data_IF_625172433896
#
_entry.id   IF_625172433896
#
_cell.length_a   1.000
_cell.length_b   1.000
_cell.length_c   1.000
_cell.angle_alpha   90.00
_cell.angle_beta   90.00
_cell.angle_gamma   90.00
#
_symmetry.space_group_name_H-M   'P 1'
#
loop_
_entity.id
_entity.type
_entity.pdbx_description
1 polymer ?
#
# COMPACT_ATOMS: atom_id res chain seq x y z
N UNK A 1 2.10 -16.54 -2.98
CA UNK A 1 3.50 -16.09 -3.75
C UNK A 1 4.20 -14.55 -2.50
N UNK A 2 5.22 -14.80 -2.35
CA UNK A 2 5.21 -13.42 -1.43
C UNK A 2 6.54 -12.90 -2.06
N UNK A 3 6.78 -11.21 -3.02
CA UNK A 3 7.78 -11.06 -3.03
C UNK A 3 8.46 -10.10 -1.91
N UNK A 4 10.04 -10.50 -2.35
CA UNK A 4 10.41 -9.61 -0.86
C UNK A 4 11.39 -8.56 -1.24
N UNK A 5 10.10 -7.13 -1.22
CA UNK A 5 10.23 -5.56 -1.81
C UNK A 5 11.37 -4.88 -1.22
N UNK A 6 12.14 -5.45 -0.07
CA UNK A 6 12.80 -4.36 0.96
C UNK A 6 13.92 -3.77 -0.04
N UNK A 7 14.82 -4.28 -0.78
CA UNK A 7 15.90 -3.65 -1.59
C UNK A 7 14.68 -2.34 -2.57
N UNK A 8 13.83 -2.71 -2.86
CA UNK A 8 13.08 -2.43 -3.84
C UNK A 8 12.36 -0.80 -3.24
N UNK A 9 12.13 -1.01 -2.03
CA UNK A 9 11.87 0.06 -1.33
C UNK A 9 12.55 0.33 -0.52
N UNK A 10 14.14 0.33 -0.54
CA UNK A 10 14.79 1.61 0.33
C UNK A 10 15.98 2.06 -1.11
N UNK A 11 15.04 1.82 -2.65
CA UNK A 11 15.56 2.80 -3.14
C UNK A 11 14.82 3.67 -4.22
N UNK A 12 13.31 3.39 -3.69
CA UNK A 12 12.42 4.35 -3.86
C UNK A 12 12.16 5.26 -3.03
N UNK A 13 11.44 6.54 -3.52
CA UNK A 13 11.54 7.66 -2.51
C UNK A 13 10.18 7.23 -1.60
N UNK A 14 9.85 7.74 -0.53
CA UNK A 14 8.92 7.62 0.47
C UNK A 14 7.95 8.39 0.00
N UNK A 15 6.55 8.43 -0.13
CA UNK A 15 5.52 9.56 -0.36
C UNK A 15 4.56 9.17 1.21
N UNK A 16 4.45 10.67 1.31
CA UNK A 16 3.56 10.58 2.52
C UNK A 16 1.81 10.72 1.99
N UNK A 17 1.02 9.62 3.08
CA UNK A 17 0.06 9.79 2.98
C UNK A 17 -0.98 10.21 4.20
N UNK A 18 -1.81 10.80 4.01
CA UNK A 18 -2.53 10.96 5.43
C UNK A 18 -3.31 9.84 5.81
N UNK A 19 -2.92 9.64 6.73
CA UNK A 19 -3.75 7.82 6.57
C UNK A 19 -4.86 7.83 8.27
N UNK A 20 -5.63 8.40 8.49
CA UNK A 20 -6.23 8.58 9.65
C UNK A 20 -5.59 6.79 9.99
N UNK A 21 -5.66 7.32 12.04
CA UNK A 21 -5.66 6.19 12.59
C UNK A 21 -6.95 5.79 13.32
N UNK A 22 -7.46 4.50 13.14
CA UNK A 22 -8.85 3.58 13.30
C UNK A 22 -9.64 4.32 14.46
N UNK A 23 -8.64 4.65 15.68
CA UNK A 23 -8.90 5.16 16.35
C UNK A 23 -10.13 6.70 16.17
N UNK A 24 -9.25 7.44 15.36
CA UNK A 24 -10.14 8.58 14.74
C UNK A 24 -11.20 8.25 13.74
N UNK A 25 -11.02 7.12 12.91
CA UNK A 25 -11.95 6.94 12.38
C UNK A 25 -13.86 6.91 12.70
N UNK A 26 -13.36 6.43 14.01
CA UNK A 26 -14.27 6.05 14.56
C UNK A 26 -15.43 7.15 15.58
N UNK A 27 -14.50 8.27 15.41
CA UNK A 27 -15.21 9.25 15.99
C UNK A 27 -15.99 9.60 14.76
N UNK A 28 -16.01 9.50 13.98
CA UNK A 28 -16.90 9.88 12.55
C UNK A 28 -18.14 8.72 12.17
N UNK A 29 -18.32 8.07 12.93
CA UNK A 29 -19.49 7.03 12.74
C UNK A 29 -20.57 8.07 13.15
N UNK A 30 -21.86 8.05 11.92
CA UNK A 30 -23.15 7.91 12.07
C UNK A 30 -23.71 6.94 12.11
N UNK A 31 -24.82 7.72 13.51
CA UNK A 31 -26.07 7.07 13.92
C UNK A 31 -26.70 5.71 12.90
N UNK A 32 -26.75 5.76 12.09
CA UNK A 32 -27.57 5.16 10.94
C UNK A 32 -26.53 4.31 9.85
N UNK A 33 -27.94 2.69 10.62
CA UNK A 33 -27.48 1.34 9.60
C UNK A 33 -25.67 1.67 9.07
N UNK A 34 -24.94 1.27 9.64
CA UNK A 34 -23.42 0.93 8.84
C UNK A 34 -22.79 0.12 8.35
N UNK A 35 -23.01 -0.22 6.76
CA UNK A 35 -22.53 -1.36 5.93
C UNK A 35 -21.38 -0.96 6.01
N UNK A 36 -20.63 -2.58 6.22
CA UNK A 36 -18.49 -2.01 6.18
C UNK A 36 -18.61 -2.90 4.92
N UNK A 37 -17.84 -2.49 4.22
CA UNK A 37 -17.18 -3.43 2.82
C UNK A 37 -15.58 -3.16 3.51
N UNK A 38 -15.46 -4.39 2.51
CA UNK A 38 -13.75 -4.92 2.40
C UNK A 38 -13.47 -5.05 0.97
N UNK A 39 -12.69 -4.47 0.43
CA UNK A 39 -12.13 -4.38 -1.12
C UNK A 39 -10.88 -5.24 -0.76
N UNK A 40 -12.09 -6.88 -1.09
CA UNK A 40 -10.75 -7.37 -1.69
C UNK A 40 -9.65 -7.51 -2.70
N UNK A 41 -8.51 -7.96 -2.42
CA UNK A 41 -6.96 -7.23 -3.60
C UNK A 41 -7.13 -5.66 -3.76
N UNK A 42 -7.28 -5.10 -3.03
CA UNK A 42 -7.44 -3.36 -3.56
C UNK A 42 -6.09 -2.89 -4.44
N UNK A 43 -4.98 -3.67 -3.51
CA UNK A 43 -3.35 -3.30 -4.15
C UNK A 43 -3.87 -3.43 -6.15
N UNK A 44 -4.16 -4.81 -6.21
CA UNK A 44 -4.12 -5.63 -7.53
C UNK A 44 -5.32 -4.88 -8.86
N UNK A 45 -6.21 -4.21 -7.63
CA UNK A 45 -7.15 -2.83 -8.49
C UNK A 45 -5.93 -1.85 -9.33
N UNK A 46 -5.45 -1.55 -8.83
CA UNK A 46 -4.39 -0.46 -9.13
C UNK A 46 -3.83 -0.78 -10.56
N UNK A 47 -3.84 0.10 -11.17
CA UNK A 47 -2.67 -0.11 -12.53
C UNK A 47 -1.43 0.03 -12.34
N UNK A 48 0.21 -0.27 -12.51
CA UNK A 48 1.04 0.11 -12.43
C UNK A 48 1.59 0.98 -13.97
N UNK A 49 1.97 2.59 -13.69
CA UNK A 49 2.41 2.68 -14.66
C UNK A 49 3.85 2.28 -15.54
N UNK A 50 3.53 1.72 -16.89
CA UNK A 50 5.09 0.76 -17.53
C UNK A 50 5.83 1.51 -17.48
N UNK A 51 6.67 2.71 -17.14
CA UNK A 51 7.97 3.20 -16.92
C UNK A 51 8.59 2.50 -15.57
N UNK A 52 7.38 2.41 -14.02
CA UNK A 52 7.66 1.54 -12.68
C UNK A 52 7.85 -0.10 -12.46
N UNK A 53 6.83 -0.86 -14.29
CA UNK A 53 6.93 -2.42 -13.88
C UNK A 53 8.65 -2.41 -13.43
N UNK A 54 9.37 -2.02 -13.92
CA UNK A 54 10.25 -3.06 -14.18
C UNK A 54 11.53 -2.78 -12.57
N UNK A 55 10.93 -1.84 -11.65
CA UNK A 55 11.09 -1.78 -10.35
C UNK A 55 11.04 -3.44 -9.40
N UNK A 56 9.20 -3.88 -10.34
CA UNK A 56 9.10 -4.93 -9.52
C UNK A 56 9.46 -6.25 -9.82
N UNK A 57 10.34 -6.11 -10.79
CA UNK A 57 10.99 -7.47 -11.98
C UNK A 57 10.85 -8.38 -10.53
N UNK A 58 10.35 -9.64 -11.08
CA UNK A 58 10.83 -10.82 -10.21
C UNK A 58 11.38 -11.94 -11.02
N UNK A 59 12.39 -12.78 -10.51
CA UNK A 59 12.35 -14.38 -11.23
C UNK A 59 12.05 -15.33 -10.49
N UNK A 60 10.93 -16.62 -11.27
CA UNK A 60 10.58 -17.17 -10.61
C UNK A 60 10.86 -18.43 -11.69
N UNK A 61 11.50 -19.86 -11.30
CA UNK A 61 12.61 -20.19 -12.04
C UNK A 61 13.29 -20.22 -12.92
N UNK A 62 12.72 -20.36 -14.39
CA UNK A 62 13.76 -19.74 -15.30
C UNK A 62 13.02 -18.76 -16.28
N UNK A 63 11.81 -18.09 -15.77
CA UNK A 63 11.44 -17.37 -16.02
C UNK A 63 11.29 -15.53 -15.49
N UNK A 64 10.84 -14.46 -16.46
CA UNK A 64 11.46 -13.23 -15.48
C UNK A 64 9.46 -13.06 -15.13
N UNK A 65 9.38 -12.56 -14.48
CA UNK A 65 7.85 -11.71 -14.80
C UNK A 65 7.73 -10.08 -13.84
N UNK A 66 7.29 -9.76 -14.44
CA UNK A 66 7.15 -8.05 -13.91
C UNK A 66 5.58 -7.83 -13.75
N UNK A 67 5.38 -6.78 -12.48
CA UNK A 67 3.82 -6.18 -12.18
C UNK A 67 3.46 -5.36 -13.31
N UNK A 68 2.17 -5.84 -13.63
CA UNK A 68 1.40 -4.62 -14.22
C UNK A 68 -0.03 -4.38 -13.74
N UNK A 69 0.37 -4.20 -12.13
CA UNK A 69 -0.57 -3.86 -10.92
C UNK A 69 -0.19 -3.81 -9.82
N UNK A 70 -0.32 -2.68 -9.07
CA UNK A 70 0.33 -2.41 -7.84
C UNK A 70 0.74 -3.61 -6.89
N UNK A 71 1.85 -4.42 -6.53
CA UNK A 71 1.69 -5.17 -5.76
C UNK A 71 2.21 -4.82 -3.93
N UNK A 72 1.39 -5.79 -3.88
CA UNK A 72 0.89 -5.65 -1.68
C UNK A 72 1.63 -5.17 -0.82
N UNK A 73 3.19 -4.75 -1.43
CA UNK A 73 4.01 -4.54 -0.36
C UNK A 73 4.91 -3.64 -1.49
N UNK A 74 4.58 -3.16 -2.56
CA UNK A 74 5.24 -1.95 -3.25
C UNK A 74 5.07 -0.79 -2.24
N UNK A 75 5.84 0.34 -2.26
CA UNK A 75 5.86 1.50 -1.95
C UNK A 75 6.37 1.06 0.05
N UNK A 76 7.71 1.78 -0.07
CA UNK A 76 7.83 1.88 1.59
C UNK A 76 7.31 3.26 1.94
N UNK A 77 5.92 3.39 2.21
CA UNK A 77 5.32 4.30 3.08
C UNK A 77 5.33 4.24 4.41
N UNK A 78 6.08 5.16 4.92
CA UNK A 78 6.75 5.41 6.55
C UNK A 78 5.00 5.92 6.87
N UNK A 79 4.30 5.19 7.22
CA UNK A 79 3.44 5.46 8.23
C UNK A 79 4.11 6.74 9.11
N UNK A 80 3.58 7.89 9.24
CA UNK A 80 3.98 9.32 9.79
C UNK A 80 2.33 9.25 10.61
N UNK A 81 2.52 8.51 11.91
CA UNK A 81 1.40 8.57 12.89
C UNK A 81 1.79 10.59 13.80
N UNK A 82 1.00 11.13 12.72
CA UNK A 82 0.62 12.41 13.96
C UNK A 82 0.98 12.14 15.43
N UNK A 83 1.94 12.53 16.24
CA UNK A 83 2.28 12.83 17.67
C UNK A 83 1.12 13.74 18.02
N UNK A 84 0.22 12.61 18.71
CA UNK A 84 -0.99 13.76 19.59
C UNK A 84 -0.19 14.22 20.40
N UNK A 85 -0.35 15.75 20.15
CA UNK A 85 -0.03 16.68 21.05
C UNK A 85 -1.11 16.42 22.78
N UNK A 86 -0.11 16.08 23.28
CA UNK A 86 -1.39 15.66 24.74
C UNK A 86 -1.01 17.04 25.37
N UNK A 87 -1.88 17.77 25.44
CA UNK A 87 -2.09 18.92 26.60
C UNK A 87 -2.11 18.22 27.96
#
# INVERSE_FOLDING_TARGET
MVHDLRADNECTDAQWFLIHTPHWQQSLRMPYSSLLFDLANVFLSLPLHEDCQYLFTFTSSVFQYIWCRFPQRGGGGKLHTPRSYRE
#
